data_IF_604145725854
#
_entry.id   IF_604145725854
#
_cell.length_a   1.000
_cell.length_b   1.000
_cell.length_c   1.000
_cell.angle_alpha   90.00
_cell.angle_beta   90.00
_cell.angle_gamma   90.00
#
_symmetry.space_group_name_H-M   'P 1'
#
loop_
_entity.id
_entity.type
_entity.pdbx_description
1 polymer ?
#
# COMPACT_ATOMS: atom_id res chain seq x y z
N UNK A 1 3.20 -29.13 3.93
CA UNK A 1 2.67 -28.12 3.65
C UNK A 1 1.47 -27.95 4.15
N UNK A 2 1.77 -26.58 4.78
CA UNK A 2 0.34 -25.88 5.22
C UNK A 2 -1.22 -25.45 4.33
N UNK A 3 -2.40 -25.50 4.72
CA UNK A 3 -3.38 -25.01 4.08
C UNK A 3 -3.89 -23.78 3.93
N UNK A 4 -4.14 -23.14 2.99
CA UNK A 4 -3.95 -21.69 3.06
C UNK A 4 -5.45 -21.55 4.30
N UNK A 5 -5.58 -20.58 4.78
CA UNK A 5 -6.19 -19.93 6.40
C UNK A 5 -7.91 -20.48 5.83
N UNK A 6 -9.06 -21.06 6.01
CA UNK A 6 -10.08 -21.23 5.61
C UNK A 6 -10.83 -19.67 5.63
N UNK A 7 -11.18 -18.97 4.97
CA UNK A 7 -12.63 -18.65 4.29
C UNK A 7 -13.34 -18.19 5.91
N UNK A 8 -13.32 -16.87 6.73
CA UNK A 8 -14.06 -16.93 7.39
C UNK A 8 -13.77 -17.95 8.90
N UNK A 9 -12.46 -18.75 8.71
CA UNK A 9 -12.07 -19.22 9.92
C UNK A 9 -11.22 -18.29 10.44
N UNK A 10 -10.97 -19.63 11.79
CA UNK A 10 -10.17 -18.35 13.04
C UNK A 10 -9.04 -17.53 12.53
N UNK A 11 -8.24 -18.01 11.92
CA UNK A 11 -6.79 -17.07 11.07
C UNK A 11 -7.67 -16.03 10.81
N UNK A 12 -8.53 -16.28 9.57
CA UNK A 12 -8.75 -15.20 9.40
C UNK A 12 -9.65 -13.81 10.16
N UNK A 13 -10.32 -14.42 11.04
CA UNK A 13 -11.23 -13.79 11.80
C UNK A 13 -9.94 -12.47 13.32
N UNK A 14 -9.12 -13.60 13.24
CA UNK A 14 -7.81 -12.85 13.62
C UNK A 14 -7.18 -12.09 13.35
N UNK A 15 -6.98 -11.89 11.55
CA UNK A 15 -6.41 -11.29 10.71
C UNK A 15 -7.27 -9.83 10.56
N UNK A 16 -8.59 -10.18 10.53
CA UNK A 16 -9.56 -9.26 10.45
C UNK A 16 -9.41 -8.29 12.00
N UNK A 17 -9.62 -9.01 12.90
CA UNK A 17 -9.64 -8.12 14.24
C UNK A 17 -8.14 -7.47 14.46
N UNK A 18 -7.07 -7.74 14.25
CA UNK A 18 -5.86 -6.69 14.09
C UNK A 18 -5.78 -5.90 13.17
N UNK A 19 -6.37 -6.19 12.07
CA UNK A 19 -6.87 -5.07 11.15
C UNK A 19 -8.02 -3.76 11.43
N UNK A 20 -9.03 -4.70 11.99
CA UNK A 20 -10.20 -3.51 12.34
C UNK A 20 -9.90 -3.05 13.95
N UNK A 21 -9.06 -3.34 14.78
CA UNK A 21 -8.98 -2.68 16.11
C UNK A 21 -10.44 -2.61 16.78
N UNK A 22 -11.47 -3.51 16.12
CA UNK A 22 -12.96 -3.40 16.81
C UNK A 22 -12.81 -4.58 18.42
N UNK A 23 -13.29 -3.79 19.33
CA UNK A 23 -13.43 -4.22 20.57
C UNK A 23 -14.06 -5.34 20.65
N UNK A 24 -15.20 -5.51 19.49
CA UNK A 24 -16.00 -6.51 19.38
C UNK A 24 -15.96 -7.13 18.24
N UNK A 25 -14.45 -7.69 17.57
CA UNK A 25 -14.33 -8.25 16.63
C UNK A 25 -14.47 -9.92 16.58
N UNK A 26 -15.26 -10.35 17.19
CA UNK A 26 -15.67 -11.83 17.77
C UNK A 26 -16.86 -11.71 17.20
N UNK A 27 -17.61 -10.96 16.68
CA UNK A 27 -18.40 -10.55 16.59
C UNK A 27 -19.09 -9.73 15.35
N UNK A 28 -17.67 -9.47 14.43
CA UNK A 28 -17.48 -8.68 13.44
C UNK A 28 -17.23 -10.03 11.80
N UNK A 29 -18.36 -9.90 11.18
CA UNK A 29 -18.20 -10.48 10.25
C UNK A 29 -16.92 -10.03 9.65
N UNK A 30 -15.82 -10.94 8.93
CA UNK A 30 -14.98 -10.73 8.46
C UNK A 30 -14.98 -10.53 6.37
N UNK A 31 -14.36 -9.23 6.23
CA UNK A 31 -14.44 -9.25 4.52
C UNK A 31 -14.20 -10.67 4.23
N UNK A 32 -14.62 -10.84 2.77
CA UNK A 32 -14.54 -11.82 1.86
C UNK A 32 -12.60 -12.02 1.84
N UNK A 33 -12.39 -13.52 2.06
CA UNK A 33 -10.75 -13.80 2.40
C UNK A 33 -10.35 -13.48 0.87
N UNK A 34 -11.08 -13.31 -0.25
CA UNK A 34 -10.13 -13.41 -1.60
C UNK A 34 -10.12 -11.56 -1.92
N UNK A 35 -11.04 -10.79 -1.34
CA UNK A 35 -10.95 -9.77 -1.52
C UNK A 35 -9.91 -8.91 -0.55
N UNK A 36 -9.43 -9.53 0.58
CA UNK A 36 -8.56 -8.67 1.27
C UNK A 36 -7.23 -9.56 2.07
N UNK A 37 -7.17 -10.83 1.10
CA UNK A 37 -6.14 -11.41 0.67
C UNK A 37 -5.67 -10.77 -0.13
N UNK A 38 -4.50 -9.96 -0.01
CA UNK A 38 -3.22 -9.78 -1.29
C UNK A 38 -2.91 -10.77 -1.01
N UNK A 39 -3.26 -11.43 -2.04
CA UNK A 39 -2.39 -12.78 -2.85
C UNK A 39 -0.92 -11.96 -2.63
N UNK A 40 -0.06 -13.13 -2.20
CA UNK A 40 1.52 -12.41 -2.36
C UNK A 40 1.44 -12.62 -3.78
N UNK A 41 1.34 -12.26 -4.81
CA UNK A 41 1.72 -11.60 -6.37
C UNK A 41 2.82 -11.28 -5.93
N UNK A 42 3.97 -11.91 -5.62
CA UNK A 42 5.31 -11.69 -6.34
C UNK A 42 5.59 -12.36 -7.66
N UNK A 43 5.44 -11.46 -8.74
CA UNK A 43 5.28 -11.91 -9.95
C UNK A 43 5.09 -13.56 -10.51
N UNK A 44 4.36 -14.29 -10.96
CA UNK A 44 5.02 -15.40 -11.42
C UNK A 44 6.80 -15.82 -11.25
N UNK A 45 7.06 -16.86 -10.97
CA UNK A 45 6.71 -17.43 -9.92
C UNK A 45 6.50 -17.17 -8.51
N UNK A 46 5.19 -17.01 -8.08
CA UNK A 46 5.21 -16.58 -6.17
C UNK A 46 5.64 -17.97 -5.49
N UNK A 47 6.94 -17.70 -4.58
CA UNK A 47 7.50 -18.90 -4.14
C UNK A 47 6.89 -18.86 -2.86
N UNK A 48 5.70 -18.03 -2.23
CA UNK A 48 5.31 -18.02 -1.06
C UNK A 48 4.06 -19.42 -0.73
N UNK A 49 4.41 -20.04 0.25
CA UNK A 49 3.71 -20.45 0.39
C UNK A 49 1.72 -20.91 1.07
N UNK A 50 0.91 -21.56 0.21
CA UNK A 50 -0.43 -21.12 0.49
C UNK A 50 -0.64 -20.22 1.52
N UNK A 51 -0.39 -21.26 2.67
CA UNK A 51 0.14 -20.18 4.57
C UNK A 51 0.27 -19.33 4.53
N UNK A 52 0.84 -18.38 3.48
CA UNK A 52 1.67 -17.25 3.76
C UNK A 52 0.21 -16.41 3.27
N UNK A 53 -0.27 -15.77 4.01
CA UNK A 53 -1.01 -14.48 3.83
C UNK A 53 -0.85 -12.94 3.85
N UNK A 54 -0.90 -12.21 3.21
CA UNK A 54 -1.34 -10.79 3.22
C UNK A 54 -2.43 -10.27 3.37
N UNK A 55 -2.78 -9.56 4.77
CA UNK A 55 -4.23 -9.71 5.21
C UNK A 55 -4.46 -7.79 4.76
N UNK A 56 -5.43 -7.37 4.05
CA UNK A 56 -5.33 -5.76 4.34
C UNK A 56 -6.52 -5.34 3.88
N UNK A 57 -7.12 -4.07 4.55
CA UNK A 57 -8.79 -3.48 4.91
C UNK A 57 -8.28 -2.15 3.68
N UNK A 58 -8.86 -1.19 4.14
CA UNK A 58 -8.71 0.26 2.86
C UNK A 58 -7.23 0.53 3.35
N UNK A 59 -7.03 0.54 4.78
CA UNK A 59 -5.73 1.70 5.07
C UNK A 59 -5.14 0.78 5.63
N UNK A 60 -5.01 -0.69 6.35
CA UNK A 60 -4.39 -1.44 7.25
C UNK A 60 -4.50 -3.06 6.73
N UNK A 61 -3.12 -3.42 7.60
CA UNK A 61 -2.16 -4.60 7.00
C UNK A 61 -2.13 -5.61 7.87
N UNK A 62 -2.48 -6.45 7.70
CA UNK A 62 -1.62 -7.80 8.85
C UNK A 62 -0.57 -9.44 7.89
N UNK A 63 0.00 -9.52 8.22
CA UNK A 63 1.26 -10.56 7.86
C UNK A 63 0.91 -11.59 8.89
N UNK A 64 0.99 -12.60 7.70
CA UNK A 64 1.02 -14.52 8.31
C UNK A 64 1.68 -15.33 7.56
N UNK A 65 2.75 -15.19 7.85
CA UNK A 65 3.87 -16.23 7.23
C UNK A 65 4.53 -17.01 8.10
N UNK A 66 3.60 -17.93 8.38
CA UNK A 66 4.01 -18.62 9.76
C UNK A 66 5.14 -19.74 9.75
N UNK A 67 5.35 -19.90 8.66
CA UNK A 67 6.66 -20.50 8.37
C UNK A 67 8.36 -19.79 8.84
N UNK A 68 7.91 -17.88 8.50
CA UNK A 68 8.49 -17.24 9.28
C UNK A 68 8.70 -17.02 11.19
N UNK A 69 7.54 -17.73 11.87
CA UNK A 69 7.68 -17.74 13.23
C UNK A 69 8.53 -18.52 13.39
N UNK A 70 8.27 -19.55 12.75
CA UNK A 70 9.01 -20.96 13.37
C UNK A 70 10.59 -21.09 12.94
N UNK A 71 11.48 -20.80 11.71
CA UNK A 71 13.14 -20.43 11.75
C UNK A 71 13.59 -19.71 13.14
N UNK A 72 14.71 -20.55 13.50
CA UNK A 72 15.16 -20.18 14.58
C UNK A 72 15.70 -18.35 14.85
N UNK A 73 16.26 -18.52 16.13
CA UNK A 73 16.72 -17.37 16.66
C UNK A 73 16.71 -15.96 15.81
N UNK A 74 16.94 -15.42 14.76
CA UNK A 74 17.12 -14.43 14.26
C UNK A 74 16.31 -14.75 13.03
N UNK A 75 15.27 -13.90 12.42
CA UNK A 75 14.63 -13.78 11.45
C UNK A 75 14.23 -12.41 11.26
N UNK A 76 15.38 -11.51 10.78
CA UNK A 76 15.70 -10.37 9.98
C UNK A 76 14.57 -9.77 9.31
N UNK A 77 14.22 -10.85 8.50
CA UNK A 77 13.63 -10.26 7.29
C UNK A 77 11.83 -10.06 7.66
N UNK A 78 11.39 -10.94 8.13
CA UNK A 78 10.21 -10.73 8.66
C UNK A 78 9.90 -9.01 9.76
N UNK A 79 10.92 -9.00 10.37
CA UNK A 79 10.97 -7.55 11.36
C UNK A 79 11.18 -6.66 10.01
N UNK A 80 12.32 -6.27 9.42
CA UNK A 80 12.82 -5.58 8.29
C UNK A 80 11.65 -5.76 7.44
N UNK A 81 10.65 -6.20 6.68
CA UNK A 81 9.58 -6.24 5.89
C UNK A 81 8.30 -5.26 6.75
N UNK A 82 7.85 -5.49 7.96
CA UNK A 82 7.42 -4.86 8.55
C UNK A 82 7.26 -3.51 9.02
N UNK A 83 8.67 -3.38 9.05
CA UNK A 83 9.04 -1.71 9.14
C UNK A 83 8.85 -0.92 8.10
N UNK A 84 9.43 -1.89 7.07
CA UNK A 84 9.26 -1.11 5.78
C UNK A 84 7.90 -0.69 5.58
N UNK A 85 6.97 -2.06 5.49
CA UNK A 85 6.02 -1.60 4.90
C UNK A 85 5.28 -0.73 5.88
N UNK A 86 5.35 -0.34 7.22
CA UNK A 86 4.60 0.33 7.99
C UNK A 86 5.54 1.78 7.53
N UNK A 87 6.39 2.16 7.21
CA UNK A 87 7.03 4.03 7.29
C UNK A 87 6.64 3.60 5.69
N UNK A 88 6.65 2.74 4.52
CA UNK A 88 6.20 3.43 3.49
C UNK A 88 5.09 3.46 3.17
N UNK A 89 4.03 2.90 3.84
CA UNK A 89 2.80 3.16 4.32
C UNK A 89 2.35 4.89 4.72
N UNK A 90 2.93 5.14 5.94
CA UNK A 90 3.17 6.19 6.47
C UNK A 90 3.43 7.50 5.69
N UNK A 91 4.82 7.28 4.66
CA UNK A 91 4.28 8.00 3.53
C UNK A 91 4.13 8.33 2.57
N UNK A 92 3.33 7.21 1.67
CA UNK A 92 1.82 6.96 1.24
C UNK A 92 1.09 7.45 1.56
N UNK A 93 0.27 7.79 2.66
CA UNK A 93 -0.46 8.67 3.99
C UNK A 93 -0.12 9.89 3.53
N UNK A 94 1.09 10.61 3.73
CA UNK A 94 1.64 11.79 3.99
C UNK A 94 1.55 12.25 2.39
N UNK A 95 2.32 11.90 1.35
CA UNK A 95 1.96 11.92 -0.13
C UNK A 95 0.93 12.43 -0.20
N UNK A 96 0.01 11.49 -0.04
CA UNK A 96 -1.53 11.91 -0.84
C UNK A 96 -2.32 12.94 0.12
N UNK A 97 -1.76 13.09 1.60
CA UNK A 97 -2.36 14.60 2.10
C UNK A 97 -1.67 15.93 0.94
N UNK A 98 -0.81 15.85 0.87
CA UNK A 98 -0.47 17.23 0.12
C UNK A 98 -0.61 16.52 -1.21
N UNK A 99 -1.01 15.94 -2.12
CA UNK A 99 -1.62 15.95 -3.32
C UNK A 99 -2.99 16.23 -3.62
N UNK A 100 -3.58 15.94 -2.52
CA UNK A 100 -5.48 16.12 -1.91
C UNK A 100 -5.42 17.33 -1.95
N UNK A 101 -4.68 18.18 -0.91
CA UNK A 101 -4.11 19.35 -0.55
C UNK A 101 -4.32 20.28 -1.37
N UNK A 102 -3.20 20.20 -2.45
CA UNK A 102 -2.80 20.50 -3.63
C UNK A 102 -4.18 20.70 -4.74
N UNK A 103 -4.50 19.37 -4.53
CA UNK A 103 -5.74 19.40 -5.62
C UNK A 103 -7.02 20.08 -5.36
N UNK A 104 -7.34 20.13 -4.30
CA UNK A 104 -8.05 21.24 -3.46
C UNK A 104 -7.92 23.02 -3.91
N UNK A 105 -6.44 23.22 -3.79
CA UNK A 105 -6.10 24.72 -4.31
C UNK A 105 -6.72 24.35 -5.88
N UNK A 106 -5.73 23.33 -6.66
CA UNK A 106 -6.25 24.20 -8.03
C UNK A 106 -7.65 24.32 -8.58
N UNK A 107 -8.35 23.23 -7.31
CA UNK A 107 -9.96 23.99 -7.48
C UNK A 107 -10.74 24.60 -7.43
N UNK A 108 -10.32 25.33 -6.26
CA UNK A 108 -10.29 26.55 -5.44
C UNK A 108 -10.04 27.88 -6.47
N UNK A 109 -9.60 27.56 -8.31
CA UNK A 109 -8.24 28.49 -9.00
C UNK A 109 -7.62 28.66 -8.90
N UNK A 110 -6.49 28.30 -7.71
CA UNK A 110 -4.83 28.73 -7.88
C UNK A 110 -4.32 27.65 -8.80
N UNK A 111 -4.00 28.11 -10.24
CA UNK A 111 -3.69 27.69 -11.25
C UNK A 111 -2.16 26.87 -10.50
N UNK A 112 -2.21 25.46 -11.29
CA UNK A 112 -0.40 25.08 -11.09
C UNK A 112 0.58 25.95 -11.08
N UNK A 113 0.89 26.79 -12.12
CA UNK A 113 1.77 27.56 -12.53
C UNK A 113 1.77 28.85 -11.31
N UNK A 114 0.73 28.93 -10.80
CA UNK A 114 0.82 30.48 -9.39
C UNK A 114 1.44 29.29 -8.06
N UNK A 115 1.20 28.15 -8.19
CA UNK A 115 1.99 27.77 -6.63
C UNK A 115 3.27 28.49 -6.57
N UNK A 116 3.44 28.80 -4.94
CA UNK A 116 4.64 29.04 -4.68
C UNK A 116 5.60 28.17 -5.17
N UNK A 117 6.75 28.61 -5.01
CA UNK A 117 7.92 27.39 -5.97
C UNK A 117 8.55 25.70 -5.10
N UNK A 118 8.05 26.16 -3.28
CA UNK A 118 8.82 25.24 -2.60
C UNK A 118 7.83 24.31 -2.95
N UNK A 119 6.22 24.82 -2.82
CA UNK A 119 5.08 24.03 -3.12
C UNK A 119 4.97 23.17 -4.11
N UNK A 120 5.45 23.72 -5.42
CA UNK A 120 5.08 23.13 -6.85
C UNK A 120 6.59 21.99 -6.65
N UNK A 121 7.18 22.16 -5.98
CA UNK A 121 8.58 21.50 -5.69
C UNK A 121 8.26 20.32 -5.04
N UNK A 122 7.53 20.16 -3.93
CA UNK A 122 7.08 19.05 -3.07
C UNK A 122 5.62 18.50 -3.78
N UNK A 123 5.23 19.14 -4.67
CA UNK A 123 3.85 18.13 -4.93
C UNK A 123 4.36 17.50 -5.75
N UNK A 124 5.66 17.92 -7.30
CA UNK A 124 6.39 17.50 -7.95
C UNK A 124 6.92 16.11 -7.10
N UNK A 125 7.38 16.44 -6.68
CA UNK A 125 7.96 15.13 -5.85
C UNK A 125 7.58 14.03 -5.38
N UNK A 126 6.44 14.49 -4.55
CA UNK A 126 5.36 13.46 -4.31
C UNK A 126 4.67 12.75 -5.41
N UNK A 127 4.28 13.58 -6.46
CA UNK A 127 3.96 12.66 -7.84
C UNK A 127 4.96 11.85 -8.40
N UNK A 128 6.32 12.22 -7.92
CA UNK A 128 7.90 11.01 -8.54
C UNK A 128 7.08 10.17 -7.62
N UNK A 129 7.27 10.19 -6.57
CA UNK A 129 7.36 9.25 -5.56
C UNK A 129 6.55 8.04 -5.40
N UNK A 130 4.91 8.77 -5.60
CA UNK A 130 4.05 7.77 -5.56
C UNK A 130 4.04 7.26 -6.93
N UNK A 131 4.69 7.35 -7.82
CA UNK A 131 4.54 6.58 -9.23
C UNK A 131 6.08 6.06 -9.07
N UNK A 132 7.15 5.67 -8.13
CA UNK A 132 7.92 5.01 -8.22
C UNK A 132 7.41 4.03 -6.96
N UNK A 133 6.38 4.27 -6.02
CA UNK A 133 6.09 3.69 -5.37
C UNK A 133 4.91 2.45 -5.53
N UNK A 134 4.23 2.95 -7.08
CA UNK A 134 2.83 2.74 -7.68
C UNK A 134 3.57 1.68 -8.79
N UNK A 135 4.99 1.24 -9.00
CA UNK A 135 5.81 0.59 -9.80
C UNK A 135 5.85 0.69 -11.66
N UNK A 136 5.71 2.08 -12.04
CA UNK A 136 4.98 2.34 -13.42
C UNK A 136 6.10 3.62 -13.79
N UNK A 137 7.40 3.71 -13.16
CA UNK A 137 8.56 4.38 -14.24
C UNK A 137 9.56 3.94 -14.84
N UNK A 138 9.20 4.38 -16.02
CA UNK A 138 10.89 3.77 -16.56
C UNK A 138 11.84 4.32 -16.06
N UNK A 139 12.67 4.23 -15.42
CA UNK A 139 14.35 4.47 -14.98
C UNK A 139 13.41 4.55 -13.22
N UNK A 140 12.51 4.11 -13.16
CA UNK A 140 12.73 3.74 -11.11
C UNK A 140 13.75 2.26 -10.88
N UNK A 141 14.52 3.43 -9.63
CA UNK A 141 15.33 2.70 -9.21
C UNK A 141 15.17 1.31 -8.59
N UNK A 142 16.31 0.85 -9.13
CA UNK A 142 15.91 -0.92 -8.50
C UNK A 142 16.37 -1.11 -7.23
N UNK A 143 16.73 0.03 -6.26
CA UNK A 143 16.50 0.06 -4.92
C UNK A 143 15.62 0.25 -4.19
N UNK A 144 14.28 0.94 -5.26
CA UNK A 144 13.23 1.41 -4.44
C UNK A 144 12.71 0.35 -3.61
N UNK A 145 12.23 0.42 -2.65
CA UNK A 145 11.21 -0.56 -1.79
C UNK A 145 9.89 -0.86 -2.33
N UNK A 146 9.90 -2.29 -3.33
CA UNK A 146 8.51 -2.37 -4.06
C UNK A 146 7.84 -3.42 -3.35
N UNK A 147 6.67 -2.99 -2.32
CA UNK A 147 5.83 -3.84 -1.50
C UNK A 147 4.75 -3.97 -2.79
N UNK A 148 3.80 -4.99 -3.08
CA UNK A 148 2.91 -4.95 -3.87
C UNK A 148 1.12 -4.62 -2.66
N UNK A 149 1.73 -4.43 -1.60
CA UNK A 149 1.16 -3.53 -0.67
C UNK A 149 0.78 -1.84 -0.90
N UNK A 150 1.66 -1.38 -1.23
CA UNK A 150 1.54 -0.10 -1.71
C UNK A 150 1.31 0.52 -2.90
N UNK A 151 0.96 -0.48 -3.95
CA UNK A 151 0.23 -0.23 -5.02
C UNK A 151 -1.49 -0.57 -5.17
N UNK A 152 -1.50 -1.36 -4.07
CA UNK A 152 -2.78 -1.89 -3.67
C UNK A 152 -3.25 -0.42 -2.68
N UNK A 153 -2.57 -0.40 -1.74
CA UNK A 153 -2.84 0.96 -0.45
C UNK A 153 -3.29 2.40 -2.02
N UNK A 154 -2.31 2.46 -2.63
CA UNK A 154 -2.73 3.74 -3.27
C UNK A 154 -3.88 3.33 -4.70
N UNK A 155 -3.97 2.20 -5.13
CA UNK A 155 -5.34 1.69 -5.47
C UNK A 155 -6.59 1.98 -4.79
N UNK A 156 -6.53 1.24 -3.60
CA UNK A 156 -7.78 1.63 -2.66
C UNK A 156 -8.15 2.49 -1.87
N UNK A 157 -7.06 3.61 -2.22
CA UNK A 157 -7.12 4.79 -1.53
C UNK A 157 -8.59 5.71 -2.35
N UNK A 158 -8.92 5.73 -3.74
CA UNK A 158 -9.40 6.05 -4.42
C UNK A 158 -9.30 7.17 -4.57
N UNK A 159 -7.63 7.66 -4.56
CA UNK A 159 -6.98 9.16 -5.13
C UNK A 159 -6.50 8.80 -6.47
N UNK A 160 -6.18 7.90 -7.29
CA UNK A 160 -5.52 7.99 -8.12
C UNK A 160 -5.35 8.95 -9.18
N UNK A 161 -7.12 9.53 -9.68
CA UNK A 161 -7.09 10.49 -10.49
C UNK A 161 -6.34 11.83 -10.24
N UNK A 162 -6.42 12.29 -8.39
CA UNK A 162 -5.48 13.39 -7.87
C UNK A 162 -4.26 13.33 -8.28
N UNK A 163 -4.03 12.07 -7.87
CA UNK A 163 -1.91 12.06 -8.23
C UNK A 163 -1.81 12.05 -10.15
N UNK A 164 -2.80 11.57 -10.73
CA UNK A 164 -2.99 11.75 -12.05
C UNK A 164 -2.81 13.26 -12.24
N UNK A 165 -3.50 13.62 -11.67
CA UNK A 165 -3.96 15.06 -12.50
C UNK A 165 -2.32 15.58 -12.15
N UNK A 166 -1.74 15.43 -10.84
CA UNK A 166 -0.91 16.80 -10.46
C UNK A 166 0.17 16.30 -11.38
N UNK A 167 0.56 14.74 -11.60
CA UNK A 167 1.49 13.93 -12.55
C UNK A 167 1.59 14.45 -14.16
N UNK A 168 0.33 15.07 -14.61
CA UNK A 168 -0.25 16.27 -16.05
C UNK A 168 0.38 16.91 -15.90
N UNK A 169 0.06 17.90 -14.85
CA UNK A 169 0.41 18.94 -14.62
C UNK A 169 2.50 19.12 -14.32
N UNK A 170 2.63 18.12 -14.04
CA UNK A 170 4.42 17.67 -13.91
C UNK A 170 4.63 17.04 -14.85
N UNK A 171 3.97 16.88 -16.25
CA UNK A 171 4.71 16.05 -17.40
C UNK A 171 4.95 14.58 -16.89
N UNK A 172 4.80 14.15 -15.91
CA UNK A 172 4.81 12.73 -15.84
C UNK A 172 3.79 11.64 -16.12
N UNK A 173 4.47 10.50 -16.41
CA UNK A 173 3.28 9.51 -17.09
C UNK A 173 1.69 9.00 -15.88
N UNK A 174 0.50 8.76 -16.59
CA UNK A 174 -0.21 8.44 -15.49
C UNK A 174 0.09 7.22 -14.62
N UNK A 175 -0.36 6.89 -13.38
CA UNK A 175 -0.50 5.49 -13.22
C UNK A 175 -1.55 5.12 -13.52
N UNK A 176 -1.31 3.34 -13.37
CA UNK A 176 -2.36 2.63 -13.96
C UNK A 176 -2.05 2.65 -15.71
N UNK A 177 -2.98 1.68 -16.13
CA UNK A 177 -3.18 1.33 -17.61
C UNK A 177 -4.24 2.69 -17.87
#
# INVERSE_FOLDING_TARGET
MNAPPADKGEIHRVLHAVTKWSMSWEQDAPLDFKESNLLVKTQPPSTAPPSHVLYATKRRRAIWFPALFTKGWRIHSLNCYHRNLLFASLQVESLLGLVLGTEKMLKGGIGFANLCPPHEQCVRNAGSILGRLYGNDPGSDPDTYRSWSLKVQIDQSGHVVAINKIRGHCGMKPLGP
#
